data_IF_439104964157
#
_entry.id   IF_439104964157
#
_cell.length_a   1.000
_cell.length_b   1.000
_cell.length_c   1.000
_cell.angle_alpha   90.00
_cell.angle_beta   90.00
_cell.angle_gamma   90.00
#
_symmetry.space_group_name_H-M   'P 1'
#
loop_
_entity.id
_entity.type
_entity.pdbx_description
1 polymer ?
#
# COMPACT_ATOMS: atom_id res chain seq x y z
N UNK A 1 -6.77 12.55 -20.85
CA UNK A 1 -7.75 12.50 -19.65
C UNK A 1 -8.10 11.87 -19.10
N UNK A 2 -8.20 11.47 -18.07
CA UNK A 2 -8.04 10.52 -17.08
C UNK A 2 -9.69 10.04 -17.09
N UNK A 3 -10.13 8.55 -16.88
CA UNK A 3 -11.25 8.12 -17.24
C UNK A 3 -11.69 6.85 -16.56
N UNK A 4 -10.45 6.92 -15.32
CA UNK A 4 -10.63 5.64 -14.23
C UNK A 4 -10.63 6.59 -12.82
N UNK A 5 -11.51 6.06 -12.06
CA UNK A 5 -11.22 6.55 -11.05
C UNK A 5 -9.75 7.18 -10.17
N UNK A 6 -9.62 8.12 -9.65
CA UNK A 6 -7.87 7.88 -8.84
C UNK A 6 -8.12 8.76 -7.64
N UNK A 7 -7.72 8.65 -6.33
CA UNK A 7 -7.83 9.14 -5.42
C UNK A 7 -6.36 9.64 -4.83
N UNK A 8 -6.63 11.22 -4.51
CA UNK A 8 -4.99 11.49 -4.02
C UNK A 8 -5.29 10.68 -2.71
N UNK A 9 -4.84 9.60 -1.70
CA UNK A 9 -3.97 9.40 -0.80
C UNK A 9 -3.05 9.20 -0.13
N UNK A 10 -2.86 9.48 1.09
CA UNK A 10 -1.56 9.64 2.31
C UNK A 10 -1.90 8.54 2.53
N UNK A 11 -0.43 7.86 2.57
CA UNK A 11 0.11 6.50 2.80
C UNK A 11 1.43 6.88 4.28
N UNK A 12 0.96 5.78 5.05
CA UNK A 12 1.58 5.88 6.06
C UNK A 12 1.75 7.04 7.28
N UNK A 13 0.89 7.87 7.11
CA UNK A 13 0.39 9.23 7.52
C UNK A 13 0.42 9.12 9.17
N UNK A 14 1.62 10.02 9.92
CA UNK A 14 1.00 10.66 11.06
C UNK A 14 -0.17 11.08 11.31
N UNK A 15 -0.16 11.57 12.55
CA UNK A 15 -1.44 11.70 13.39
C UNK A 15 -1.47 13.22 13.01
N UNK A 16 -0.75 13.64 12.94
CA UNK A 16 -0.68 15.39 12.61
C UNK A 16 -0.48 15.55 11.02
N UNK A 17 0.14 14.38 10.27
CA UNK A 17 -0.20 14.58 8.93
C UNK A 17 -1.23 14.43 7.98
N UNK A 18 -2.02 13.09 8.92
CA UNK A 18 -3.45 12.34 8.52
C UNK A 18 -4.24 13.68 8.90
N UNK A 19 -4.18 14.74 9.67
CA UNK A 19 -5.11 15.81 9.72
C UNK A 19 -4.25 17.12 9.30
N UNK A 20 -3.37 17.46 8.37
CA UNK A 20 -3.23 18.08 7.41
C UNK A 20 -3.13 18.08 5.97
N UNK A 21 -3.46 16.77 5.31
CA UNK A 21 -3.66 15.92 4.22
C UNK A 21 -5.15 16.33 4.03
N UNK A 22 -5.94 16.01 5.50
CA UNK A 22 -7.73 16.48 5.72
C UNK A 22 -7.67 17.61 5.35
N UNK A 23 -6.84 18.73 5.56
CA UNK A 23 -7.02 20.01 5.33
C UNK A 23 -7.00 20.26 3.84
N UNK A 24 -6.10 20.01 3.39
CA UNK A 24 -5.24 20.45 2.01
C UNK A 24 -5.98 19.54 0.94
N UNK A 25 -7.03 19.08 1.08
CA UNK A 25 -8.41 18.50 0.46
C UNK A 25 -7.64 17.05 -0.22
N UNK A 26 -7.25 16.26 0.58
CA UNK A 26 -6.82 14.86 0.40
C UNK A 26 -8.23 14.20 -0.08
N UNK A 27 -8.67 13.12 -0.88
CA UNK A 27 -9.36 11.99 -0.87
C UNK A 27 -9.49 11.20 -0.48
N UNK A 28 -8.57 10.87 0.33
CA UNK A 28 -8.29 9.13 1.28
C UNK A 28 -7.01 9.55 1.99
N UNK A 29 -7.10 9.40 3.23
CA UNK A 29 -5.53 8.92 4.15
C UNK A 29 -5.56 7.94 4.85
N UNK A 30 -4.55 7.71 5.21
CA UNK A 30 -4.15 6.60 5.99
C UNK A 30 -3.56 7.35 7.60
N UNK A 31 -4.13 7.01 8.34
CA UNK A 31 -3.66 7.12 9.67
C UNK A 31 -2.89 5.66 10.32
N UNK A 32 -1.39 6.02 10.07
CA UNK A 32 -0.50 4.52 11.00
C UNK A 32 -0.45 5.01 12.18
N UNK A 33 -1.15 4.24 12.77
CA UNK A 33 -1.09 4.12 14.52
C UNK A 33 -0.46 2.84 15.09
N UNK A 34 0.63 2.20 13.99
CA UNK A 34 0.87 0.56 14.29
C UNK A 34 2.01 0.99 16.08
N UNK A 35 2.61 2.53 15.48
CA UNK A 35 3.76 2.85 16.83
C UNK A 35 2.88 3.14 17.77
N UNK A 36 1.60 3.42 18.69
CA UNK A 36 1.09 3.66 19.52
C UNK A 36 0.60 2.35 20.74
N UNK A 37 0.59 2.48 21.34
CA UNK A 37 -0.49 0.81 21.98
C UNK A 37 -1.79 1.24 21.67
N UNK A 38 -2.84 -0.08 21.61
CA UNK A 38 -3.87 0.16 21.25
C UNK A 38 -4.74 0.89 21.60
N UNK A 39 -4.89 1.43 22.77
CA UNK A 39 -5.71 2.18 23.28
C UNK A 39 -5.68 3.49 22.49
N UNK A 40 -4.11 4.04 22.52
CA UNK A 40 -3.79 5.68 22.16
C UNK A 40 -4.42 5.19 20.29
N UNK A 41 -4.11 4.76 19.89
CA UNK A 41 -4.23 4.01 18.53
C UNK A 41 -6.09 4.09 18.27
N UNK A 42 -6.75 3.56 18.88
CA UNK A 42 -8.09 3.97 18.87
C UNK A 42 -9.01 5.33 18.98
N UNK A 43 -7.94 5.78 20.14
CA UNK A 43 -8.16 7.21 20.40
C UNK A 43 -8.21 8.10 19.15
N UNK A 44 -6.75 8.37 18.76
CA UNK A 44 -6.63 9.18 17.55
C UNK A 44 -7.00 8.76 16.26
N UNK A 45 -7.72 7.01 16.05
CA UNK A 45 -7.92 6.87 14.80
C UNK A 45 -9.55 7.22 14.68
N UNK A 46 -10.27 7.30 15.71
CA UNK A 46 -11.39 8.04 16.10
C UNK A 46 -11.32 9.40 15.67
N UNK A 47 -10.29 10.21 16.00
CA UNK A 47 -10.67 12.10 15.55
C UNK A 47 -10.16 11.69 14.15
N UNK A 48 -9.42 10.88 13.79
CA UNK A 48 -8.99 11.05 12.18
C UNK A 48 -10.29 10.70 11.33
N UNK A 49 -11.14 9.68 11.96
CA UNK A 49 -12.41 9.36 11.25
C UNK A 49 -13.09 10.49 11.33
N UNK A 50 -13.22 10.61 12.29
CA UNK A 50 -14.65 12.27 12.14
C UNK A 50 -14.10 13.57 11.58
N UNK A 51 -12.67 13.53 11.58
CA UNK A 51 -12.55 15.00 10.79
C UNK A 51 -12.43 14.56 9.14
N UNK A 52 -12.27 13.25 8.83
CA UNK A 52 -12.41 12.77 7.73
C UNK A 52 -13.63 12.89 7.00
N UNK A 53 -14.47 11.97 7.80
CA UNK A 53 -15.80 12.07 7.14
C UNK A 53 -16.56 12.94 7.36
N UNK A 54 -16.36 14.30 7.98
CA UNK A 54 -16.91 15.06 7.84
C UNK A 54 -16.74 16.02 6.74
N UNK A 55 -15.43 15.91 5.86
CA UNK A 55 -15.23 16.32 4.21
C UNK A 55 -15.36 15.03 3.47
N UNK A 56 -16.10 14.07 3.80
CA UNK A 56 -15.81 12.91 2.76
C UNK A 56 -15.41 12.32 2.20
N UNK A 57 -13.70 12.65 2.78
CA UNK A 57 -12.79 11.53 3.33
C UNK A 57 -12.12 10.30 3.49
N UNK A 58 -12.03 9.23 3.18
CA UNK A 58 -11.91 7.98 3.53
C UNK A 58 -11.05 7.75 3.99
N UNK A 59 -11.06 6.65 5.53
CA UNK A 59 -9.74 6.60 6.21
C UNK A 59 -9.24 4.85 6.29
N UNK A 60 -7.89 4.88 6.14
CA UNK A 60 -7.70 3.89 6.16
C UNK A 60 -6.51 3.90 7.82
N UNK A 61 -6.58 2.53 8.54
CA UNK A 61 -6.35 2.46 9.91
C UNK A 61 -5.14 1.08 9.92
N UNK A 62 -4.26 1.28 10.40
CA UNK A 62 -3.06 -0.01 10.86
C UNK A 62 -3.37 -0.73 11.93
N UNK A 63 -3.23 -2.12 12.26
CA UNK A 63 -3.36 -2.64 13.81
C UNK A 63 -2.17 -3.62 13.15
N UNK A 64 -1.32 -4.19 14.47
CA UNK A 64 0.10 -4.18 14.25
C UNK A 64 0.85 -3.65 13.19
N UNK A 65 2.13 -4.36 13.18
CA UNK A 65 2.81 -3.76 12.37
C UNK A 65 3.42 -4.16 11.10
N UNK A 66 3.71 -3.55 10.19
CA UNK A 66 4.63 -4.10 9.18
C UNK A 66 6.14 -3.79 8.79
N UNK A 67 6.76 -4.65 8.69
CA UNK A 67 8.07 -5.22 8.84
C UNK A 67 8.76 -4.07 7.49
N UNK A 68 10.15 -4.57 7.68
CA UNK A 68 10.84 -3.47 6.54
C UNK A 68 11.40 -2.29 6.36
N UNK A 69 11.51 -2.02 5.47
CA UNK A 69 12.24 -0.25 5.34
C UNK A 69 11.11 -0.02 3.90
N UNK A 70 10.67 1.25 4.83
CA UNK A 70 10.00 2.10 3.54
C UNK A 70 10.79 3.73 4.02
N UNK A 71 10.85 4.53 2.80
CA UNK A 71 11.12 6.02 2.79
C UNK A 71 12.40 5.99 3.85
N UNK A 72 13.05 5.10 4.74
CA UNK A 72 14.08 5.26 5.56
C UNK A 72 13.51 4.52 7.15
N UNK A 73 12.51 5.00 6.84
CA UNK A 73 11.71 3.96 7.79
C UNK A 73 11.94 2.40 7.90
N UNK A 74 12.74 2.03 9.66
CA UNK A 74 12.29 0.58 9.33
C UNK A 74 11.89 0.29 10.56
N UNK A 75 10.67 -0.42 10.07
CA UNK A 75 9.62 -1.31 10.88
C UNK A 75 9.80 -2.81 11.39
N UNK A 76 9.69 -3.24 12.18
CA UNK A 76 9.75 -4.23 13.28
C UNK A 76 9.17 -5.68 12.64
N UNK A 77 7.80 -5.70 12.43
CA UNK A 77 7.16 -6.17 12.22
C UNK A 77 6.19 -7.17 12.98
N UNK A 78 4.47 -6.76 13.23
CA UNK A 78 4.35 -7.30 14.37
C UNK A 78 2.92 -8.20 13.86
N UNK A 79 2.59 -9.22 13.91
CA UNK A 79 1.26 -9.84 13.71
C UNK A 79 0.17 -9.10 14.45
N UNK A 80 -1.01 -8.57 13.67
CA UNK A 80 -1.81 -7.94 13.97
C UNK A 80 -2.90 -9.23 15.01
N UNK A 81 -3.18 -8.31 16.00
CA UNK A 81 -4.64 -9.24 16.71
C UNK A 81 -5.73 -8.84 16.05
N UNK A 82 -6.79 -10.22 15.83
CA UNK A 82 -7.41 -9.77 15.02
C UNK A 82 -8.86 -9.10 15.71
N UNK A 83 -8.84 -9.10 17.33
CA UNK A 83 -9.88 -8.29 18.35
C UNK A 83 -9.81 -6.79 18.37
N UNK A 84 -8.07 -6.17 17.76
CA UNK A 84 -7.68 -4.96 18.19
C UNK A 84 -7.81 -4.72 16.52
N UNK A 85 -8.15 -5.25 15.51
CA UNK A 85 -8.45 -4.93 14.33
C UNK A 85 -9.94 -4.78 14.65
N UNK A 86 -10.75 -5.88 14.89
CA UNK A 86 -12.23 -5.49 15.32
C UNK A 86 -12.54 -3.93 15.82
N UNK A 87 -11.89 -3.91 16.75
CA UNK A 87 -12.09 -2.84 17.75
C UNK A 87 -11.29 -0.90 16.78
N UNK A 88 -10.32 -1.43 16.06
CA UNK A 88 -10.40 -0.53 14.56
C UNK A 88 -11.46 -0.28 14.16
N UNK A 89 -12.15 -1.81 13.67
CA UNK A 89 -13.07 -1.24 12.53
C UNK A 89 -14.55 -0.98 13.09
N UNK A 90 -14.93 -1.23 14.18
CA UNK A 90 -16.17 -0.16 14.74
C UNK A 90 -16.38 1.21 15.08
N UNK A 91 -14.71 1.92 15.08
CA UNK A 91 -14.49 3.29 14.72
C UNK A 91 -15.06 4.01 13.56
N UNK A 92 -15.67 3.04 12.22
CA UNK A 92 -15.83 3.41 11.09
C UNK A 92 -14.81 3.99 10.33
N UNK A 93 -13.38 3.29 10.16
CA UNK A 93 -12.49 3.46 9.07
C UNK A 93 -13.18 2.81 7.99
N UNK A 94 -12.75 3.49 6.67
CA UNK A 94 -13.20 2.55 5.53
C UNK A 94 -12.41 1.55 4.84
N UNK A 95 -10.72 1.29 5.58
CA UNK A 95 -10.30 0.19 4.97
C UNK A 95 -9.14 0.13 6.22
N UNK A 96 -8.40 -1.36 6.77
CA UNK A 96 -7.87 -1.68 7.41
C UNK A 96 -6.78 -2.02 6.78
N UNK A 97 -5.41 -1.69 7.51
CA UNK A 97 -4.15 -2.32 6.95
C UNK A 97 -3.73 -3.20 8.36
N UNK A 98 -3.48 -4.38 8.27
CA UNK A 98 -3.06 -5.45 9.09
C UNK A 98 -1.78 -6.10 8.68
N UNK A 99 -0.56 -6.13 10.01
CA UNK A 99 0.54 -6.80 9.93
C UNK A 99 0.18 -8.56 10.18
N UNK A 100 0.60 -8.76 8.93
CA UNK A 100 0.23 -10.35 8.79
C UNK A 100 1.46 -10.94 8.29
N UNK A 101 2.98 -10.68 8.56
CA UNK A 101 3.83 -10.67 8.30
C UNK A 101 4.89 -10.47 6.81
N UNK A 102 3.97 -9.40 6.17
CA UNK A 102 4.15 -8.79 5.18
C UNK A 102 5.43 -7.55 5.47
N UNK A 103 6.01 -7.69 4.88
CA UNK A 103 7.29 -6.58 4.96
C UNK A 103 7.05 -5.16 3.41
N UNK A 104 8.26 -4.06 4.25
CA UNK A 104 8.14 -3.32 2.96
C UNK A 104 9.35 -3.45 2.44
N UNK A 105 9.69 -3.28 0.52
CA UNK A 105 10.80 -3.66 0.13
C UNK A 105 11.21 -4.83 -0.61
N UNK A 106 12.38 -5.27 -0.27
CA UNK A 106 12.48 -6.76 -0.53
C UNK A 106 12.32 -7.96 0.15
N UNK A 107 11.40 -9.04 0.07
CA UNK A 107 11.37 -9.82 1.08
C UNK A 107 12.77 -10.70 1.36
N UNK A 108 13.14 -11.34 2.27
CA UNK A 108 14.58 -12.14 2.20
C UNK A 108 14.22 -13.26 1.74
N UNK A 109 15.32 -14.49 1.73
CA UNK A 109 14.94 -15.63 1.22
C UNK A 109 14.46 -16.80 1.66
N UNK A 110 14.31 -16.41 3.45
CA UNK A 110 14.18 -16.86 4.01
C UNK A 110 12.75 -16.56 5.43
N UNK A 111 11.84 -15.71 3.98
CA UNK A 111 10.48 -15.39 4.17
C UNK A 111 9.48 -16.30 4.85
N UNK A 112 8.62 -16.36 5.82
CA UNK A 112 7.95 -17.66 6.33
C UNK A 112 6.76 -17.14 5.20
N UNK A 113 6.35 -16.05 4.95
CA UNK A 113 4.89 -16.31 4.12
C UNK A 113 4.21 -15.40 4.37
N UNK A 114 2.81 -15.13 3.88
CA UNK A 114 1.89 -14.10 4.65
C UNK A 114 1.18 -15.34 5.84
N UNK A 115 0.74 -14.22 6.96
CA UNK A 115 -0.21 -15.10 7.98
C UNK A 115 -1.60 -15.24 7.23
N UNK A 116 -1.74 -15.93 6.39
CA UNK A 116 -3.15 -16.19 5.73
C UNK A 116 -4.41 -16.57 6.97
N UNK A 117 -3.60 -17.59 7.84
CA UNK A 117 -4.67 -17.81 8.83
C UNK A 117 -4.99 -16.58 9.72
N UNK A 118 -4.08 -15.95 10.01
CA UNK A 118 -4.42 -14.58 11.04
C UNK A 118 -5.64 -13.76 9.87
N UNK A 119 -4.94 -13.25 8.66
CA UNK A 119 -5.93 -12.36 7.73
C UNK A 119 -7.56 -13.34 7.47
N UNK A 120 -7.86 -14.49 7.80
CA UNK A 120 -8.75 -15.22 7.77
C UNK A 120 -9.66 -15.03 9.01
N UNK A 121 -9.06 -14.87 10.14
CA UNK A 121 -9.44 -14.53 11.60
C UNK A 121 -10.20 -12.84 11.68
N UNK A 122 -9.01 -12.50 10.75
CA UNK A 122 -9.66 -10.63 10.57
C UNK A 122 -10.53 -10.23 10.28
N UNK A 123 -10.45 -11.20 8.95
CA UNK A 123 -12.32 -11.16 8.32
C UNK A 123 -13.38 -11.56 8.70
N UNK A 124 -13.07 -12.65 9.19
CA UNK A 124 -14.66 -13.02 10.39
C UNK A 124 -14.16 -12.16 11.35
N UNK A 125 -13.51 -11.39 11.63
CA UNK A 125 -13.96 -10.91 12.99
C UNK A 125 -14.52 -9.08 12.56
N UNK A 126 -13.88 -8.63 11.42
CA UNK A 126 -14.31 -7.46 11.29
C UNK A 126 -15.83 -7.88 9.55
N UNK A 127 -16.15 -8.89 9.52
CA UNK A 127 -16.83 -9.08 8.30
C UNK A 127 -16.30 -8.43 7.09
N UNK A 128 -17.35 -7.31 6.68
CA UNK A 128 -16.55 -7.30 4.95
C UNK A 128 -15.68 -5.99 5.15
N UNK A 129 -14.81 -5.61 5.98
CA UNK A 129 -13.99 -4.66 5.95
C UNK A 129 -13.54 -4.71 4.73
N UNK A 130 -12.84 -3.66 3.64
CA UNK A 130 -11.74 -3.71 2.90
C UNK A 130 -10.29 -4.17 3.59
N UNK A 131 -9.74 -5.08 3.53
CA UNK A 131 -8.04 -5.02 4.30
C UNK A 131 -7.45 -4.79 3.25
N UNK A 132 -6.43 -4.02 3.40
CA UNK A 132 -5.23 -3.88 2.87
C UNK A 132 -4.27 -4.44 3.05
N UNK A 133 -2.97 -4.79 2.18
CA UNK A 133 -2.15 -5.34 1.82
C UNK A 133 -0.77 -4.20 1.54
N UNK A 134 -0.08 -3.62 2.31
CA UNK A 134 1.08 -3.41 2.56
C UNK A 134 2.40 -4.08 2.03
N UNK A 135 3.24 -4.10 1.49
CA UNK A 135 4.51 -4.19 0.50
C UNK A 135 4.52 -5.69 -0.01
N UNK A 136 3.25 -5.09 -1.27
CA UNK A 136 2.83 -6.22 -2.33
C UNK A 136 4.20 -7.15 -3.10
N UNK A 137 5.50 -6.51 -3.20
CA UNK A 137 6.74 -6.53 -4.02
C UNK A 137 7.34 -8.13 -3.68
N UNK A 138 7.11 -9.18 -4.69
CA UNK A 138 7.66 -10.05 -4.80
C UNK A 138 7.07 -11.20 -3.86
N UNK A 139 5.54 -11.09 -3.67
CA UNK A 139 4.83 -12.10 -2.78
C UNK A 139 4.33 -13.12 -3.84
N UNK A 140 4.74 -14.41 -3.88
CA UNK A 140 4.04 -15.29 -4.43
C UNK A 140 2.67 -15.00 -5.51
N UNK A 141 2.35 -15.09 -6.50
CA UNK A 141 0.90 -14.51 -7.06
C UNK A 141 -0.44 -15.68 -6.50
N UNK A 142 -0.11 -16.85 -6.40
CA UNK A 142 -1.17 -17.76 -5.72
C UNK A 142 -1.28 -17.44 -4.10
N UNK A 143 -0.38 -17.09 -3.80
CA UNK A 143 -0.66 -16.03 -2.16
C UNK A 143 -1.23 -15.23 -2.16
N UNK A 144 -1.01 -13.84 -3.40
CA UNK A 144 -1.70 -12.57 -3.47
C UNK A 144 -3.01 -12.89 -3.92
N UNK A 145 -3.21 -14.22 -5.00
CA UNK A 145 -4.96 -14.11 -5.05
C UNK A 145 -5.39 -14.99 -3.69
N UNK A 146 -5.01 -15.97 -3.01
CA UNK A 146 -5.65 -16.04 -1.55
C UNK A 146 -6.09 -15.40 -0.89
N UNK A 147 -4.89 -14.53 -0.61
CA UNK A 147 -5.38 -13.26 0.13
C UNK A 147 -6.14 -12.41 -0.32
N UNK A 148 -6.31 -12.17 -1.35
CA UNK A 148 -7.76 -11.69 -1.76
C UNK A 148 -8.87 -11.97 -1.96
N UNK A 149 -9.16 -12.96 -1.81
CA UNK A 149 -9.91 -14.17 -1.94
C UNK A 149 -10.67 -14.23 -0.20
N UNK A 150 -9.82 -13.43 0.81
CA UNK A 150 -10.04 -13.16 1.97
C UNK A 150 -9.72 -11.67 2.61
N UNK A 151 -10.62 -11.16 1.77
CA UNK A 151 -10.96 -9.81 1.82
C UNK A 151 -9.94 -8.58 1.54
N UNK A 152 -8.55 -8.92 0.89
CA UNK A 152 -7.59 -7.97 0.48
C UNK A 152 -8.36 -7.34 -0.49
N UNK A 153 -8.96 -5.80 -0.67
CA UNK A 153 -9.41 -4.79 -1.51
C UNK A 153 -8.02 -4.28 -2.15
N UNK A 154 -7.27 -3.88 -1.13
CA UNK A 154 -6.22 -2.60 -1.92
C UNK A 154 -4.68 -3.20 -1.86
N UNK A 155 -4.55 -3.11 -2.42
CA UNK A 155 -2.64 -3.81 -2.35
C UNK A 155 -1.43 -2.47 -3.01
N UNK A 156 -0.58 -2.11 -2.02
CA UNK A 156 0.24 -0.83 -1.87
C UNK A 156 1.27 -1.88 -2.84
N UNK A 157 2.25 -1.25 -3.95
CA UNK A 157 2.87 -1.57 -4.66
C UNK A 157 3.95 -0.23 -4.62
N UNK A 158 5.07 -0.56 -4.55
CA UNK A 158 6.22 0.77 -4.69
C UNK A 158 7.74 0.05 -4.88
N UNK A 159 8.19 -0.72 -4.51
CA UNK A 159 9.45 -1.09 -4.41
C UNK A 159 9.85 -2.30 -5.80
N UNK A 160 8.47 -2.80 -6.46
CA UNK A 160 8.64 -3.62 -7.59
C UNK A 160 8.97 -2.30 -9.09
N UNK A 161 7.69 -1.19 -8.51
CA UNK A 161 7.85 -0.16 -9.87
C UNK A 161 9.40 0.38 -9.82
N UNK A 162 10.11 0.75 -8.89
CA UNK A 162 11.11 1.65 -8.71
C UNK A 162 11.78 0.56 -9.05
N UNK A 163 12.58 -0.79 -8.98
CA UNK A 163 13.03 -1.56 -9.80
C UNK A 163 13.01 -1.92 -11.17
N UNK A 164 12.17 -1.64 -11.61
CA UNK A 164 11.99 -1.94 -13.20
C UNK A 164 12.45 -0.64 -14.18
N UNK A 165 11.96 0.97 -13.31
CA UNK A 165 12.15 1.92 -13.29
C UNK A 165 13.99 1.62 -13.55
N UNK A 166 14.44 1.38 -12.80
CA UNK A 166 16.23 1.76 -12.54
C UNK A 166 16.89 0.63 -13.28
N UNK A 167 16.34 -0.66 -13.84
CA UNK A 167 16.72 -1.53 -14.40
C UNK A 167 16.52 -0.94 -16.14
N UNK A 168 15.36 -0.80 -16.52
CA UNK A 168 15.12 0.29 -18.04
C UNK A 168 16.12 1.14 -17.82
N UNK A 169 16.32 2.06 -17.00
CA UNK A 169 17.41 2.93 -17.25
C UNK A 169 18.31 3.07 -17.59
N UNK A 170 19.15 1.78 -16.76
CA UNK A 170 20.64 1.37 -16.75
C UNK A 170 20.78 0.50 -17.96
N UNK A 171 19.92 -0.29 -18.46
CA UNK A 171 20.37 -0.59 -20.14
C UNK A 171 20.27 0.40 -21.03
N UNK A 172 19.57 1.66 -20.74
CA UNK A 172 19.43 2.43 -21.92
C UNK A 172 21.06 3.22 -21.86
N UNK A 173 20.90 3.31 -20.54
CA UNK A 173 22.82 4.26 -20.26
C UNK A 173 23.74 2.84 -21.01
N UNK A 174 23.62 1.81 -20.38
CA UNK A 174 24.82 0.64 -20.66
C UNK A 174 24.60 0.45 -22.42
N UNK A 175 23.30 0.31 -23.15
CA UNK A 175 23.64 0.72 -24.96
C UNK A 175 24.39 1.83 -25.41
N UNK A 176 24.81 2.85 -24.61
CA UNK A 176 25.05 3.56 -24.75
C UNK A 176 23.98 5.15 -25.51
N UNK A 177 23.12 4.76 -25.40
CA UNK A 177 21.94 5.78 -25.86
C UNK A 177 21.89 6.84 -25.20
N UNK A 178 22.30 7.08 -24.61
CA UNK A 178 22.58 8.48 -23.93
C UNK A 178 23.58 9.48 -24.38
N UNK A 179 24.20 8.38 -24.89
CA UNK A 179 25.87 9.53 -26.05
C UNK A 179 24.41 9.40 -27.38
N UNK A 180 23.77 9.05 -27.77
CA UNK A 180 23.14 9.11 -29.42
C UNK A 180 22.43 10.55 -29.44
N UNK A 181 23.14 11.28 -30.86
CA UNK A 181 22.28 12.42 -30.79
C UNK A 181 21.35 13.42 -29.34
N UNK A 182 20.20 13.62 -29.37
CA UNK A 182 20.15 13.82 -27.72
C UNK A 182 19.68 13.12 -26.42
N UNK A 183 19.97 11.84 -26.50
CA UNK A 183 19.69 10.98 -25.80
C UNK A 183 19.72 11.08 -24.35
N UNK A 184 20.86 11.82 -24.11
CA UNK A 184 20.97 12.72 -22.92
C UNK A 184 19.58 13.36 -22.05
N UNK A 185 18.44 13.89 -23.09
CA UNK A 185 17.52 14.61 -22.69
C UNK A 185 16.97 13.87 -21.55
N UNK A 186 16.72 14.21 -20.32
CA UNK A 186 15.91 13.59 -19.48
C UNK A 186 14.30 13.01 -19.76
N UNK A 187 13.79 13.58 -20.83
CA UNK A 187 12.58 13.14 -21.45
C UNK A 187 12.88 11.73 -22.36
N UNK A 188 14.39 11.79 -22.83
CA UNK A 188 14.36 10.06 -23.37
C UNK A 188 14.76 9.75 -22.27
N UNK A 189 16.03 10.11 -21.85
CA UNK A 189 16.74 9.02 -20.92
C UNK A 189 15.88 7.95 -20.04
N UNK A 190 14.81 9.26 -18.91
CA UNK A 190 13.78 8.39 -18.32
C UNK A 190 12.47 7.84 -19.01
N UNK A 191 12.20 7.94 -20.67
CA UNK A 191 11.17 7.13 -21.14
C UNK A 191 11.17 5.75 -20.99
N UNK A 192 12.21 4.90 -21.07
CA UNK A 192 12.28 3.58 -20.87
C UNK A 192 12.04 3.39 -19.10
N UNK A 193 12.94 3.91 -18.39
CA UNK A 193 11.41 3.56 -16.68
C UNK A 193 10.39 3.79 -16.80
N UNK A 194 9.92 4.91 -17.06
CA UNK A 194 8.46 5.24 -17.08
C UNK A 194 7.50 4.05 -17.83
N UNK A 195 7.91 3.62 -19.33
CA UNK A 195 7.49 2.82 -19.70
C UNK A 195 7.45 1.18 -18.95
N UNK A 196 8.53 1.15 -18.46
CA UNK A 196 8.58 0.07 -17.32
C UNK A 196 7.67 -0.16 -16.69
N UNK A 197 7.78 0.79 -15.98
CA UNK A 197 6.36 1.20 -14.80
C UNK A 197 5.37 0.83 -15.05
N UNK A 198 4.79 1.98 -16.07
CA UNK A 198 3.83 1.79 -17.12
C UNK A 198 3.20 -0.50 -17.19
N UNK A 199 4.06 -1.12 -18.01
CA UNK A 199 4.03 -2.56 -18.44
C UNK A 199 4.13 -3.16 -17.00
N UNK A 200 4.68 -2.97 -15.69
CA UNK A 200 4.46 -3.50 -14.50
C UNK A 200 3.19 -3.15 -13.72
N UNK A 201 2.98 -2.28 -13.90
CA UNK A 201 1.35 -1.82 -13.20
C UNK A 201 0.38 -2.69 -14.32
N UNK A 202 0.11 -2.65 -15.52
CA UNK A 202 -0.85 -3.14 -15.97
C UNK A 202 -0.25 -4.71 -15.64
N UNK A 203 0.49 -5.27 -15.74
CA UNK A 203 0.94 -6.70 -15.88
C UNK A 203 0.45 -7.00 -14.39
N UNK A 204 0.24 -6.16 -13.29
CA UNK A 204 -0.17 -6.44 -11.33
C UNK A 204 -1.72 -5.91 -11.63
N UNK A 205 -1.99 -4.88 -12.12
CA UNK A 205 -3.72 -5.17 -12.80
C UNK A 205 -4.29 -6.44 -13.08
N UNK A 206 -3.73 -6.59 -13.66
CA UNK A 206 -4.29 -8.25 -14.31
C UNK A 206 -3.75 -9.52 -13.26
N UNK A 207 -2.96 -9.25 -12.71
CA UNK A 207 -2.72 -10.37 -11.49
C UNK A 207 -3.92 -10.27 -10.48
N UNK A 208 -3.96 -9.34 -9.86
CA UNK A 208 -4.82 -8.69 -8.81
C UNK A 208 -6.28 -8.65 -9.07
N UNK A 209 -6.83 -9.21 -10.58
CA UNK A 209 -8.46 -9.06 -11.04
C UNK A 209 -8.72 -7.62 -11.38
N UNK A 210 -7.91 -6.86 -11.60
CA UNK A 210 -8.80 -5.58 -11.29
C UNK A 210 -9.17 -4.36 -12.84
N UNK A 211 -8.25 -5.53 -13.62
CA UNK A 211 -8.44 -4.80 -14.98
C UNK A 211 -9.61 -5.25 -15.21
N UNK A 212 -10.19 -3.77 -15.87
CA UNK A 212 -11.32 -4.07 -16.61
C UNK A 212 -12.63 -3.67 -15.52
N UNK A 213 -12.68 -3.39 -13.89
CA UNK A 213 -13.49 -2.94 -12.81
C UNK A 213 -13.63 -1.98 -12.95
N UNK A 214 -12.57 -0.98 -13.56
CA UNK A 214 -13.21 0.28 -13.39
C UNK A 214 -14.52 1.03 -14.05
N UNK A 215 -15.66 1.46 -13.47
CA UNK A 215 -16.47 1.94 -14.47
C UNK A 215 -16.55 3.34 -14.57
#
# INVERSE_FOLDING_TARGET
NITVPVALHLDHGTYEGAKECIEKGFSSVMFDGSKYGIEENIEKTKEIVALAHAKGISVEAEVGAIGGEEDGVLGGGEIADPNECASICELGVDMLAAGIGNIHGVYPENWAGLRLDVLAKIQEKTGKMPLVLHGGTGIPDEMVKDAISKGVSKINVNTELQLEFAAATRKYIEEGKDQEGKGYDPRKLLKPGADAIKAKVIAMMNQFGSAGKAE
#
